data_IF_886070417945
#
_entry.id   IF_886070417945
#
_cell.length_a   1.000
_cell.length_b   1.000
_cell.length_c   1.000
_cell.angle_alpha   90.00
_cell.angle_beta   90.00
_cell.angle_gamma   90.00
#
_symmetry.space_group_name_H-M   'P 1'
#
loop_
_entity.id
_entity.type
_entity.pdbx_description
1 polymer ?
#
# COMPACT_ATOMS: atom_id res chain seq x y z
N UNK A 1 -15.94 7.44 11.13
CA UNK A 1 -16.03 7.82 9.88
C UNK A 1 -16.95 6.81 8.95
N UNK A 2 -17.66 7.11 7.91
CA UNK A 2 -18.22 6.28 7.34
C UNK A 2 -17.55 6.44 5.94
N UNK A 3 -17.65 5.43 4.96
CA UNK A 3 -16.69 4.98 3.69
C UNK A 3 -17.22 5.84 2.81
N UNK A 4 -18.38 6.21 2.66
CA UNK A 4 -19.42 7.75 2.05
C UNK A 4 -18.35 9.11 2.37
N UNK A 5 -17.69 9.02 3.23
CA UNK A 5 -17.61 10.73 4.02
C UNK A 5 -15.62 10.67 3.86
N UNK A 6 -15.47 9.41 3.36
CA UNK A 6 -13.97 9.66 2.97
C UNK A 6 -13.98 9.96 1.22
N UNK A 7 -13.02 10.81 0.98
CA UNK A 7 -12.73 11.14 0.02
C UNK A 7 -11.82 10.22 -0.33
N UNK A 8 -11.17 10.18 -1.54
CA UNK A 8 -10.15 9.33 -2.08
C UNK A 8 -8.33 10.42 -1.84
N UNK A 9 -7.87 8.89 -1.62
CA UNK A 9 -6.87 9.72 -0.97
C UNK A 9 -5.10 8.70 -1.60
N UNK A 10 -4.46 8.56 -0.15
CA UNK A 10 -2.80 8.23 -0.70
C UNK A 10 -2.90 6.61 0.34
N UNK A 11 -3.16 5.53 -0.86
CA UNK A 11 -2.62 4.22 -0.12
C UNK A 11 -0.96 4.39 0.07
N UNK A 12 -0.79 3.84 1.39
CA UNK A 12 0.83 3.46 1.66
C UNK A 12 0.78 2.00 1.62
N UNK A 13 1.64 1.42 1.34
CA UNK A 13 2.19 0.13 1.57
C UNK A 13 3.89 -0.26 1.50
N UNK A 14 3.75 -1.04 2.68
CA UNK A 14 5.40 -1.40 2.53
C UNK A 14 5.75 -0.58 4.05
N UNK A 15 7.15 -0.17 4.65
CA UNK A 15 7.68 0.29 5.99
C UNK A 15 8.31 1.58 5.00
N UNK A 16 7.83 3.00 5.11
CA UNK A 16 8.44 4.01 5.06
C UNK A 16 9.78 4.12 5.67
N UNK A 17 11.02 4.76 4.96
CA UNK A 17 11.74 5.39 5.32
C UNK A 17 11.33 6.95 6.24
N UNK A 18 13.03 7.43 7.22
CA UNK A 18 12.69 8.49 7.57
C UNK A 18 12.27 9.44 6.44
N UNK A 19 12.85 9.29 5.23
CA UNK A 19 12.77 10.41 4.04
C UNK A 19 11.65 10.28 3.68
N UNK A 20 11.39 8.80 3.92
CA UNK A 20 9.51 8.77 2.67
C UNK A 20 8.56 9.28 3.62
N UNK A 21 8.80 9.48 5.10
CA UNK A 21 7.73 10.29 6.08
C UNK A 21 7.99 11.48 5.76
N UNK A 22 9.11 11.88 5.49
CA UNK A 22 9.10 13.48 5.55
C UNK A 22 8.58 13.91 3.84
N UNK A 23 8.79 13.41 2.89
CA UNK A 23 8.04 12.99 1.21
C UNK A 23 6.45 13.37 1.48
N UNK A 24 6.14 12.06 2.52
CA UNK A 24 4.34 12.01 2.68
C UNK A 24 4.02 13.41 3.45
N UNK A 25 4.58 13.90 4.16
CA UNK A 25 4.53 14.80 5.31
C UNK A 25 4.27 15.84 4.09
N UNK A 26 5.21 16.68 3.46
CA UNK A 26 5.67 17.65 2.73
C UNK A 26 4.40 17.89 1.65
N UNK A 27 4.15 16.50 0.63
CA UNK A 27 2.99 16.37 0.23
C UNK A 27 1.73 16.57 0.43
N UNK A 28 1.39 16.11 1.72
CA UNK A 28 0.05 16.36 2.39
C UNK A 28 -0.11 17.30 2.63
N UNK A 29 0.87 18.26 3.19
CA UNK A 29 1.08 19.79 3.55
C UNK A 29 0.35 20.82 2.79
N UNK A 30 0.85 20.54 1.60
CA UNK A 30 0.47 20.65 0.55
C UNK A 30 -0.75 20.56 -0.54
N UNK A 31 -0.97 19.57 0.07
CA UNK A 31 -2.72 19.18 -0.60
C UNK A 31 -3.70 19.26 0.96
N UNK A 32 -4.09 20.04 0.89
CA UNK A 32 -4.89 20.21 2.18
C UNK A 32 -6.35 19.19 2.10
N UNK A 33 -6.42 18.10 3.41
CA UNK A 33 -7.75 17.71 3.39
C UNK A 33 -7.38 16.01 2.82
N UNK A 34 -6.36 15.66 2.26
CA UNK A 34 -6.01 14.45 1.60
C UNK A 34 -6.09 13.57 2.96
N UNK A 35 -6.72 12.22 3.05
CA UNK A 35 -6.61 11.21 3.54
C UNK A 35 -5.39 10.22 3.50
N UNK A 36 -4.38 10.08 4.20
CA UNK A 36 -3.68 8.93 4.13
C UNK A 36 -4.26 7.26 4.83
N UNK A 37 -4.28 6.74 3.46
CA UNK A 37 -4.66 4.97 3.91
C UNK A 37 -3.82 4.42 4.22
N UNK A 38 -3.73 3.89 5.48
CA UNK A 38 -2.35 2.96 5.78
C UNK A 38 -3.39 1.35 6.23
N UNK A 39 -3.13 0.35 5.95
CA UNK A 39 -3.02 -0.84 5.93
C UNK A 39 -2.94 -1.35 7.05
N UNK A 40 -3.44 -2.52 7.78
CA UNK A 40 -2.61 -3.50 8.40
C UNK A 40 -1.41 -3.96 8.33
N UNK A 41 -1.12 -4.40 7.21
CA UNK A 41 0.04 -5.28 6.89
C UNK A 41 0.53 -6.51 7.50
N UNK A 42 -0.61 -7.38 7.81
CA UNK A 42 -0.41 -8.66 8.51
C UNK A 42 1.39 -9.49 7.87
N UNK A 43 1.55 -10.44 8.75
CA UNK A 43 1.41 -10.80 9.84
C UNK A 43 1.74 -9.61 11.06
N UNK A 44 2.90 -8.87 10.66
CA UNK A 44 3.15 -7.66 11.71
C UNK A 44 2.09 -6.63 12.15
N UNK A 45 1.43 -6.00 11.58
CA UNK A 45 0.52 -5.38 12.04
C UNK A 45 1.66 -3.78 11.70
N UNK A 46 2.04 -3.56 10.92
CA UNK A 46 3.21 -2.63 10.72
C UNK A 46 2.66 -0.88 10.33
N UNK A 47 1.38 -1.25 9.75
CA UNK A 47 0.19 -0.43 9.77
C UNK A 47 0.19 0.72 10.46
N UNK A 48 0.46 -0.39 12.11
CA UNK A 48 -0.03 0.77 13.39
C UNK A 48 1.28 1.61 13.87
N UNK A 49 2.45 0.83 13.66
CA UNK A 49 3.43 1.67 13.37
C UNK A 49 3.72 3.03 12.50
N UNK A 50 3.28 3.08 11.39
CA UNK A 50 3.45 3.44 10.74
C UNK A 50 2.45 5.03 10.94
N UNK A 51 1.08 4.27 11.02
CA UNK A 51 0.05 5.56 11.37
C UNK A 51 0.72 6.24 12.98
N UNK A 52 1.14 5.53 13.78
CA UNK A 52 1.72 6.37 14.91
C UNK A 52 2.58 7.57 14.27
N UNK A 53 3.61 7.09 13.66
CA UNK A 53 5.02 8.10 13.02
C UNK A 53 3.76 9.15 12.22
N UNK A 54 2.94 8.99 11.57
CA UNK A 54 2.55 10.03 10.51
C UNK A 54 1.79 11.01 11.47
N UNK A 55 0.96 10.70 12.51
CA UNK A 55 0.15 11.52 13.09
C UNK A 55 1.09 12.26 14.43
N UNK A 56 1.94 12.10 14.76
CA UNK A 56 3.47 12.59 15.21
C UNK A 56 4.09 13.77 14.28
N UNK A 57 3.54 13.48 13.16
CA UNK A 57 3.51 14.90 11.93
C UNK A 57 2.67 16.21 11.66
N UNK A 58 1.51 14.97 12.55
CA UNK A 58 0.03 16.01 12.23
C UNK A 58 -0.81 15.57 11.20
N UNK A 59 -0.72 14.17 10.59
CA UNK A 59 -1.17 13.76 9.30
C UNK A 59 -2.06 13.21 9.78
N UNK A 60 -3.63 13.12 8.46
CA UNK A 60 -4.63 12.81 8.96
C UNK A 60 -4.51 11.56 8.01
N UNK A 61 -4.51 10.16 8.95
CA UNK A 61 -4.72 9.15 8.61
C UNK A 61 -6.15 8.50 8.39
N UNK A 62 -6.51 7.38 8.19
CA UNK A 62 -6.96 6.24 8.37
C UNK A 62 -6.27 5.06 8.10
N UNK A 63 -6.63 3.81 9.51
CA UNK A 63 -6.16 2.85 9.14
C UNK A 63 -7.03 1.74 8.83
N UNK A 64 -6.72 0.86 8.45
CA UNK A 64 -7.64 -0.38 7.42
C UNK A 64 -6.72 -1.90 7.48
N UNK A 65 -8.09 -2.60 7.33
CA UNK A 65 -7.34 -4.34 7.40
C UNK A 65 -7.05 -4.15 5.95
N UNK A 66 -6.57 -5.25 5.23
CA UNK A 66 -5.59 -5.54 4.42
C UNK A 66 -7.08 -5.84 3.14
N UNK A 67 -7.83 -6.92 3.78
CA UNK A 67 -9.15 -7.41 3.44
C UNK A 67 -10.27 -6.22 2.62
N UNK A 68 -9.63 -4.91 3.69
CA UNK A 68 -10.50 -3.62 3.03
C UNK A 68 -10.55 -2.99 1.76
N UNK A 69 -8.75 -3.37 1.15
CA UNK A 69 -8.42 -2.66 0.01
C UNK A 69 -9.39 -3.03 -1.17
N UNK A 70 -9.42 -4.45 -1.60
CA UNK A 70 -10.53 -4.35 -2.70
C UNK A 70 -11.92 -3.33 -2.76
N UNK A 71 -12.27 -3.30 -1.84
CA UNK A 71 -13.15 -2.25 -1.60
C UNK A 71 -13.20 -0.87 -1.66
N UNK A 72 -11.94 -0.57 -0.97
CA UNK A 72 -11.41 1.12 -1.47
C UNK A 72 -11.34 1.20 -2.56
N UNK A 73 -10.89 0.11 -3.40
CA UNK A 73 -10.23 0.30 -5.10
C UNK A 73 -11.29 0.68 -5.72
N UNK A 74 -12.38 -0.90 -5.52
CA UNK A 74 -13.23 -1.12 -6.08
C UNK A 74 -14.48 0.44 -6.04
N UNK A 75 -14.69 0.95 -4.80
CA UNK A 75 -14.96 2.49 -4.64
C UNK A 75 -14.21 3.72 -5.16
N UNK A 76 -13.33 3.57 -5.83
CA UNK A 76 -12.32 4.76 -5.95
C UNK A 76 -12.00 5.58 -5.27
N UNK A 77 -11.92 4.83 -3.94
CA UNK A 77 -10.96 5.80 -2.37
C UNK A 77 -9.61 5.89 -2.53
N UNK A 78 -9.08 5.09 -3.87
CA UNK A 78 -7.23 4.94 -3.73
C UNK A 78 -7.29 5.97 -4.90
N UNK A 79 -6.30 6.99 -4.59
CA UNK A 79 -5.70 7.81 -5.57
C UNK A 79 -4.40 7.37 -6.20
N UNK A 80 -3.73 6.73 -5.36
CA UNK A 80 -2.39 7.03 -5.64
C UNK A 80 -2.08 5.56 -4.51
N UNK A 81 -1.16 4.65 -4.93
CA UNK A 81 -0.32 4.09 -4.26
C UNK A 81 1.13 4.35 -4.36
N UNK A 82 1.12 4.92 -2.63
CA UNK A 82 2.71 4.84 -2.32
C UNK A 82 3.24 3.34 -1.86
N UNK A 83 4.15 3.14 -2.34
CA UNK A 83 4.29 1.06 -2.95
C UNK A 83 6.25 1.79 -2.15
N UNK A 84 6.45 1.41 -0.73
CA UNK A 84 7.65 1.54 -0.22
C UNK A 84 8.76 -0.14 -0.02
N UNK A 85 8.96 -0.32 -1.24
CA UNK A 85 9.66 -1.95 -1.23
C UNK A 85 11.12 -1.57 -0.76
N UNK A 86 11.70 -3.13 0.23
CA UNK A 86 12.75 -3.60 0.91
C UNK A 86 13.97 -3.68 0.57
N UNK A 87 13.72 -3.87 -1.31
CA UNK A 87 15.26 -3.73 -1.83
C UNK A 87 15.21 -4.36 -3.05
N UNK A 88 15.92 -4.24 -4.25
CA UNK A 88 16.28 -5.05 -5.39
C UNK A 88 16.51 -5.89 -5.25
N UNK A 89 16.47 -7.01 -6.10
CA UNK A 89 16.69 -8.19 -6.46
C UNK A 89 16.70 -8.88 -8.17
N UNK A 90 17.77 -8.75 -8.92
CA UNK A 90 17.15 -9.01 -9.75
C UNK A 90 16.76 -8.17 -11.01
N UNK A 91 16.43 -7.36 -10.91
CA UNK A 91 15.69 -5.59 -11.10
C UNK A 91 14.08 -6.28 -10.87
N UNK A 92 14.03 -7.42 -10.04
CA UNK A 92 12.42 -7.47 -9.09
C UNK A 92 12.61 -6.10 -7.88
N UNK A 93 11.75 -5.35 -7.63
CA UNK A 93 11.09 -4.98 -6.65
C UNK A 93 11.04 -6.26 -5.70
N UNK A 94 11.54 -6.30 -4.20
CA UNK A 94 11.15 -7.10 -2.95
C UNK A 94 10.46 -6.52 -2.18
N UNK A 95 8.96 -6.40 -2.15
CA UNK A 95 7.69 -6.15 -0.94
C UNK A 95 7.91 -6.68 0.20
N UNK A 96 7.14 -6.22 1.13
CA UNK A 96 6.36 -7.15 2.02
C UNK A 96 5.57 -8.40 1.61
N UNK A 97 5.15 -9.16 2.71
CA UNK A 97 3.81 -9.76 2.18
C UNK A 97 2.79 -9.06 1.50
N UNK A 98 1.87 -9.34 0.28
CA UNK A 98 0.80 -9.07 0.24
C UNK A 98 1.06 -7.63 -0.96
N UNK A 99 2.56 -7.58 -0.91
CA UNK A 99 2.52 -6.61 -1.89
C UNK A 99 2.32 -6.57 -3.52
N UNK A 100 2.30 -7.94 -4.20
CA UNK A 100 2.06 -8.18 -5.46
C UNK A 100 0.52 -7.99 -5.41
N UNK A 101 -0.35 -8.37 -4.24
CA UNK A 101 -1.67 -8.27 -4.03
C UNK A 101 -2.13 -6.84 -4.45
N UNK A 102 -2.00 -5.89 -3.57
CA UNK A 102 -1.37 -4.11 -3.69
C UNK A 102 -1.59 -3.56 -4.96
N UNK A 103 -0.23 -3.90 -6.01
CA UNK A 103 0.12 -3.63 -7.10
C UNK A 103 -0.75 -3.97 -7.69
N UNK A 104 -1.41 -5.29 -7.89
CA UNK A 104 -2.06 -6.02 -9.12
C UNK A 104 -3.62 -4.88 -8.70
N UNK A 105 -4.11 -4.74 -7.81
CA UNK A 105 -5.53 -4.05 -7.62
C UNK A 105 -5.05 -2.46 -7.99
N UNK A 106 -3.92 -1.86 -7.80
CA UNK A 106 -4.07 -0.54 -8.36
C UNK A 106 -3.46 -0.71 -9.48
N UNK A 107 -2.97 -1.44 -10.13
CA UNK A 107 -2.70 -1.60 -11.54
C UNK A 107 -4.25 -1.91 -12.45
N UNK A 108 -5.09 -3.21 -12.07
CA UNK A 108 -6.64 -2.73 -12.45
C UNK A 108 -7.47 -1.70 -12.31
N UNK A 109 -7.41 -0.80 -11.21
CA UNK A 109 -7.86 0.19 -10.94
C UNK A 109 -7.24 1.07 -11.79
N UNK A 110 -6.22 1.20 -12.78
CA UNK A 110 -5.63 2.78 -13.15
C UNK A 110 -4.73 3.53 -12.07
N UNK A 111 -4.77 3.24 -10.84
CA UNK A 111 -4.18 3.67 -9.88
C UNK A 111 -2.40 4.53 -10.26
N UNK A 112 -1.79 5.02 -9.98
CA UNK A 112 -0.96 5.28 -10.28
C UNK A 112 -0.23 4.64 -8.99
N UNK A 113 1.12 4.19 -9.34
CA UNK A 113 1.95 3.85 -8.30
C UNK A 113 3.07 4.62 -8.34
N UNK A 114 3.53 5.44 -6.77
CA UNK A 114 4.55 5.97 -6.83
C UNK A 114 5.87 5.48 -5.95
N UNK A 115 6.78 4.38 -6.30
CA UNK A 115 7.92 3.78 -5.68
C UNK A 115 8.89 4.66 -4.85
N UNK A 116 9.21 3.64 -3.82
CA UNK A 116 10.14 4.52 -3.16
C UNK A 116 11.11 3.73 -2.77
N UNK A 117 12.41 3.26 -1.89
CA UNK A 117 13.06 2.71 -1.27
C UNK A 117 12.26 2.93 0.28
N UNK A 118 11.51 1.48 0.50
CA UNK A 118 11.21 1.46 2.45
C UNK A 118 12.55 1.41 3.27
N UNK A 119 12.57 0.89 4.50
CA UNK A 119 13.34 0.53 5.96
C UNK A 119 13.36 -0.95 5.54
N UNK A 120 14.48 -1.55 6.36
CA UNK A 120 14.10 -3.09 6.93
C UNK A 120 12.76 -3.20 7.71
N UNK A 121 12.26 -4.23 7.98
CA UNK A 121 11.13 -4.76 8.54
C UNK A 121 12.00 -4.44 10.08
N UNK A 122 11.43 -4.40 11.02
CA UNK A 122 12.30 -4.59 12.77
C UNK A 122 12.33 -6.13 13.27
N UNK A 123 12.95 -6.30 13.57
CA UNK A 123 13.82 -7.27 13.93
C UNK A 123 12.52 -8.31 15.06
N UNK A 124 11.49 -7.73 15.54
CA UNK A 124 10.96 -8.93 15.71
C UNK A 124 9.84 -9.48 15.05
N UNK A 125 10.12 -9.29 13.92
CA UNK A 125 9.32 -10.00 12.40
C UNK A 125 9.68 -11.43 12.29
N UNK A 126 10.77 -11.79 12.69
CA UNK A 126 11.91 -12.76 12.22
C UNK A 126 10.93 -14.22 12.37
N UNK A 127 9.62 -14.93 13.23
CA UNK A 127 9.14 -15.98 13.05
C UNK A 127 8.34 -16.20 11.78
N UNK A 128 7.71 -14.95 11.31
CA UNK A 128 7.27 -14.86 9.70
C UNK A 128 8.10 -14.44 8.60
N UNK A 129 9.48 -14.60 8.67
CA UNK A 129 10.45 -14.30 7.41
C UNK A 129 9.86 -15.61 6.46
N UNK A 130 9.33 -16.58 5.74
CA UNK A 130 8.69 -17.01 5.06
C UNK A 130 7.65 -16.84 4.19
N UNK A 131 6.74 -15.99 4.66
CA UNK A 131 5.95 -15.20 4.03
C UNK A 131 6.59 -13.72 3.32
N UNK A 132 7.61 -13.24 3.67
CA UNK A 132 8.35 -11.77 3.49
C UNK A 132 9.56 -11.79 2.23
N UNK A 133 9.77 -12.98 2.07
CA UNK A 133 11.15 -13.19 1.09
C UNK A 133 11.06 -13.68 -0.15
N UNK A 134 9.55 -14.19 -0.50
CA UNK A 134 9.87 -15.11 -1.58
C UNK A 134 8.34 -14.05 -2.81
N UNK A 135 8.13 -13.05 -2.59
CA UNK A 135 7.35 -12.35 -3.68
C UNK A 135 8.22 -11.50 -4.40
N UNK A 136 8.52 -11.88 -5.44
CA UNK A 136 9.29 -10.89 -6.85
C UNK A 136 8.16 -10.25 -7.62
N UNK A 137 8.12 -8.85 -7.83
CA UNK A 137 7.45 -8.41 -8.77
C UNK A 137 8.36 -7.59 -10.15
N UNK A 138 7.88 -8.35 -11.45
CA UNK A 138 8.53 -7.55 -12.55
C UNK A 138 7.43 -6.54 -13.03
N UNK A 139 7.74 -4.73 -12.69
CA UNK A 139 6.42 -4.07 -13.40
C UNK A 139 6.67 -3.91 -14.83
N UNK A 140 7.69 -4.33 -15.70
CA UNK A 140 7.67 -3.93 -16.46
C UNK A 140 6.99 -5.27 -17.65
N UNK A 141 7.06 -6.50 -17.00
CA UNK A 141 6.76 -7.99 -17.74
C UNK A 141 5.25 -8.12 -16.94
N UNK A 142 4.43 -7.65 -16.27
CA UNK A 142 2.76 -7.33 -16.25
C UNK A 142 2.30 -7.93 -17.90
N UNK A 143 2.15 -9.23 -17.81
CA UNK A 143 1.57 -9.46 -19.26
C UNK A 143 0.14 -8.72 -19.38
N UNK A 144 0.18 -8.27 -20.56
CA UNK A 144 -1.47 -7.35 -20.93
C UNK A 144 -2.35 -9.08 -20.55
N UNK A 145 -3.26 -8.71 -19.75
CA UNK A 145 -4.13 -9.97 -19.24
C UNK A 145 -5.13 -9.53 -20.44
N UNK A 146 -5.50 -10.54 -21.14
CA UNK A 146 -7.00 -10.64 -21.71
C UNK A 146 -7.68 -10.42 -20.96
N UNK A 147 -9.16 -10.05 -20.95
CA UNK A 147 -10.11 -9.58 -20.23
C UNK A 147 -10.18 -10.95 -19.49
N UNK A 148 -9.82 -11.06 -18.04
CA UNK A 148 -10.53 -12.73 -17.38
C UNK A 148 -11.39 -11.51 -16.81
N UNK A 149 -12.87 -12.57 -17.25
CA UNK A 149 -14.19 -11.43 -16.90
C UNK A 149 -13.93 -12.42 -15.34
N UNK A 150 -14.51 -11.38 -14.72
CA UNK A 150 -14.66 -11.67 -13.19
C UNK A 150 -16.48 -12.29 -13.54
N UNK A 151 -16.67 -13.21 -13.03
CA UNK A 151 -17.95 -13.92 -13.39
C UNK A 151 -18.71 -12.69 -12.42
N UNK A 152 -19.70 -12.25 -12.81
CA UNK A 152 -20.61 -11.01 -12.02
C UNK A 152 -21.37 -11.72 -10.81
N UNK A 153 -22.19 -13.05 -11.45
CA UNK A 153 -22.74 -13.79 -10.54
C UNK A 153 -22.09 -14.15 -9.06
N UNK A 154 -20.66 -14.03 -8.75
CA UNK A 154 -20.20 -14.45 -7.77
C UNK A 154 -20.04 -12.59 -6.92
N UNK A 155 -20.68 -11.81 -7.43
CA UNK A 155 -20.74 -10.51 -6.91
C UNK A 155 -21.95 -10.28 -6.65
N UNK A 156 -23.18 -11.00 -5.56
CA UNK A 156 -24.38 -10.58 -5.29
C UNK A 156 -24.57 -10.17 -3.66
#
# INVERSE_FOLDING_TARGET
MRLSEVKSGLLLWGVPSYQGIAEITKDMKAEKGMLVLVPEMMPHCLGLTIVKRLQEKGIRCAYTTDNMLGVLFYKNKVETLMFFYKKMANHHMVGICGSLYVCLLAHLHSVPIKLRQGDTLPQSALDTSVLDGHLRIQYNEMMKTGDESIPLDIIQ
#
